data_IF_573256685655
#
_entry.id   IF_573256685655
#
_cell.length_a   1.000
_cell.length_b   1.000
_cell.length_c   1.000
_cell.angle_alpha   90.00
_cell.angle_beta   90.00
_cell.angle_gamma   90.00
#
_symmetry.space_group_name_H-M   'P 1'
#
loop_
_entity.id
_entity.type
_entity.pdbx_description
1 polymer ?
#
# COMPACT_ATOMS: atom_id res chain seq x y z
N UNK A 1 -21.37 0.17 -17.07
CA UNK A 1 -21.79 -1.09 -17.52
C UNK A 1 -21.50 -2.37 -17.60
N UNK A 2 -20.66 -2.74 -16.14
CA UNK A 2 -20.39 -3.79 -15.69
C UNK A 2 -21.62 -4.59 -14.59
N UNK A 3 -21.41 -3.25 -13.83
CA UNK A 3 -22.50 -2.82 -12.47
C UNK A 3 -24.40 -3.31 -12.81
N UNK A 4 -24.53 -3.37 -14.09
CA UNK A 4 -25.71 -3.55 -14.69
C UNK A 4 -26.56 -4.80 -14.81
N UNK A 5 -25.40 -5.84 -14.80
CA UNK A 5 -24.89 -7.39 -15.29
C UNK A 5 -24.30 -8.00 -14.33
N UNK A 6 -23.48 -7.56 -13.16
CA UNK A 6 -23.04 -8.46 -12.07
C UNK A 6 -23.17 -7.24 -10.94
N UNK A 7 -23.38 -8.11 -9.84
CA UNK A 7 -23.88 -7.05 -8.73
C UNK A 7 -22.56 -7.78 -7.69
N UNK A 8 -21.85 -7.07 -7.23
CA UNK A 8 -21.04 -7.41 -5.66
C UNK A 8 -21.67 -7.73 -4.64
N UNK A 9 -21.04 -8.76 -4.03
CA UNK A 9 -22.04 -9.37 -2.90
C UNK A 9 -22.03 -8.61 -1.68
N UNK A 10 -23.06 -7.87 -1.34
CA UNK A 10 -22.47 -6.23 -1.07
C UNK A 10 -21.80 -6.60 1.01
N UNK A 11 -21.98 -7.56 1.34
CA UNK A 11 -21.35 -8.31 2.91
C UNK A 11 -20.15 -8.90 2.27
N UNK A 12 -19.47 -9.22 0.72
CA UNK A 12 -18.49 -9.32 1.24
C UNK A 12 -17.60 -8.39 0.53
N UNK A 13 -17.75 -7.35 0.14
CA UNK A 13 -17.04 -6.02 0.04
C UNK A 13 -17.26 -5.31 1.29
N UNK A 14 -18.46 -5.32 2.02
CA UNK A 14 -18.50 -4.39 3.02
C UNK A 14 -17.48 -5.49 4.13
N UNK A 15 -17.48 -6.50 4.17
CA UNK A 15 -16.07 -7.28 5.26
C UNK A 15 -15.08 -6.95 4.91
N UNK A 16 -14.69 -6.97 3.49
CA UNK A 16 -13.46 -6.62 3.17
C UNK A 16 -12.62 -5.46 3.38
N UNK A 17 -13.70 -4.34 3.13
CA UNK A 17 -13.62 -2.87 3.25
C UNK A 17 -13.15 -2.40 4.77
N UNK A 18 -14.43 -3.20 6.00
CA UNK A 18 -14.11 -2.96 7.33
C UNK A 18 -12.79 -3.83 7.33
N UNK A 19 -12.37 -4.68 6.76
CA UNK A 19 -10.97 -5.65 7.52
C UNK A 19 -9.99 -4.40 6.73
N UNK A 20 -9.92 -3.63 5.90
CA UNK A 20 -8.63 -2.85 5.62
C UNK A 20 -8.81 -1.82 5.72
N UNK A 21 -10.01 -0.63 5.92
CA UNK A 21 -9.75 0.50 6.06
C UNK A 21 -10.59 0.94 7.55
N UNK A 22 -11.13 -0.12 7.91
CA UNK A 22 -11.63 0.39 9.36
C UNK A 22 -10.92 -0.27 10.33
N UNK A 23 -10.94 -1.72 10.45
CA UNK A 23 -9.93 -2.20 11.41
C UNK A 23 -9.06 -1.79 12.14
N UNK A 24 -7.81 -1.43 10.38
CA UNK A 24 -6.84 -0.61 11.31
C UNK A 24 -6.68 0.57 12.22
N UNK A 25 -7.70 1.46 11.91
CA UNK A 25 -7.83 2.75 12.23
C UNK A 25 -8.62 2.90 13.04
N UNK A 26 -8.95 1.92 14.19
CA UNK A 26 -9.86 2.49 15.63
C UNK A 26 -9.25 2.13 16.91
N UNK A 27 -9.82 2.71 17.29
CA UNK A 27 -9.32 2.74 19.14
C UNK A 27 -8.87 1.08 19.61
N UNK A 28 -9.27 0.38 19.09
CA UNK A 28 -8.80 -0.96 19.92
C UNK A 28 -7.50 -1.63 19.07
N UNK A 29 -7.10 -0.84 18.06
CA UNK A 29 -5.90 -0.87 16.98
C UNK A 29 -4.67 -1.81 18.12
N UNK A 30 -4.62 -1.02 19.13
CA UNK A 30 -3.80 -2.31 20.22
C UNK A 30 -3.65 -3.76 20.08
N UNK A 31 -5.11 -4.16 20.15
CA UNK A 31 -5.59 -5.60 20.84
C UNK A 31 -5.01 -6.37 19.87
N UNK A 32 -4.26 -6.13 18.15
CA UNK A 32 -3.86 -7.09 17.40
C UNK A 32 -2.66 -7.28 17.46
N UNK A 33 -1.59 -6.75 17.66
CA UNK A 33 -0.30 -6.69 18.01
C UNK A 33 0.01 -6.39 19.62
N UNK A 34 -0.14 -7.53 20.23
CA UNK A 34 0.15 -6.98 22.13
C UNK A 34 2.02 -7.21 22.24
N UNK A 35 2.41 -7.61 21.23
CA UNK A 35 3.36 -7.50 20.93
C UNK A 35 4.67 -6.53 20.48
N UNK A 36 3.75 -5.48 19.84
CA UNK A 36 4.52 -4.24 19.31
C UNK A 36 5.14 -2.82 20.23
N UNK A 37 6.16 -2.93 19.98
CA UNK A 37 6.64 -1.66 21.01
C UNK A 37 6.02 -0.46 21.12
N UNK A 38 5.97 0.07 22.41
CA UNK A 38 4.94 1.14 23.24
C UNK A 38 5.45 1.99 21.97
N UNK A 39 6.52 2.74 21.83
CA UNK A 39 7.04 4.71 20.90
C UNK A 39 6.04 4.01 19.60
N UNK A 40 5.98 2.68 19.43
CA UNK A 40 5.27 2.19 17.81
C UNK A 40 3.45 2.45 18.23
N UNK A 41 3.15 1.75 19.22
CA UNK A 41 2.06 2.00 19.94
C UNK A 41 1.07 3.55 19.93
N UNK A 42 2.05 4.39 20.60
CA UNK A 42 1.60 5.79 20.82
C UNK A 42 2.15 6.46 19.50
N UNK A 43 2.74 6.33 18.34
CA UNK A 43 2.96 7.04 17.56
C UNK A 43 1.54 6.46 16.51
N UNK A 44 1.04 5.03 16.37
CA UNK A 44 -0.23 4.72 15.82
C UNK A 44 -1.38 5.84 16.17
N UNK A 45 -1.71 5.87 17.83
CA UNK A 45 -2.64 6.14 18.40
C UNK A 45 -2.55 7.86 17.47
N UNK A 46 -1.79 8.27 17.75
CA UNK A 46 -1.51 9.91 17.53
C UNK A 46 -2.05 9.92 15.93
N UNK A 47 -1.29 8.83 14.89
CA UNK A 47 -1.82 8.83 13.41
C UNK A 47 -3.34 8.19 13.65
N UNK A 48 -4.14 7.52 13.68
CA UNK A 48 -5.33 7.59 13.72
C UNK A 48 -6.23 7.82 14.17
N UNK A 49 -5.77 9.27 14.95
CA UNK A 49 -6.77 10.41 15.07
C UNK A 49 -6.09 11.57 14.52
N UNK A 50 -5.17 11.42 12.97
CA UNK A 50 -4.57 13.02 12.21
C UNK A 50 -6.03 12.46 10.93
N UNK A 51 -6.14 13.97 11.34
CA UNK A 51 -7.98 14.22 10.20
C UNK A 51 -7.30 13.83 8.87
N UNK A 52 -5.97 13.97 8.26
CA UNK A 52 -5.69 13.98 7.12
C UNK A 52 -5.93 12.33 6.84
N UNK A 53 -5.84 11.42 7.77
CA UNK A 53 -5.97 9.86 8.00
C UNK A 53 -7.29 9.70 7.89
N UNK A 54 -7.68 10.14 8.63
CA UNK A 54 -9.12 10.11 8.92
C UNK A 54 -9.67 10.12 7.14
N UNK A 55 -9.48 11.40 6.85
CA UNK A 55 -10.03 11.73 5.43
C UNK A 55 -9.97 11.10 4.18
N UNK A 56 -8.57 10.44 4.67
CA UNK A 56 -7.53 9.34 3.42
C UNK A 56 -8.40 8.22 3.42
N UNK A 57 -8.81 7.74 4.66
CA UNK A 57 -9.38 6.58 5.08
C UNK A 57 -10.88 6.36 4.72
N UNK A 58 -11.72 7.47 4.77
CA UNK A 58 -13.01 7.73 4.18
C UNK A 58 -12.62 7.60 2.47
N UNK A 59 -12.31 8.40 2.37
CA UNK A 59 -11.88 8.54 0.54
C UNK A 59 -12.22 6.93 -0.08
N UNK A 60 -11.08 6.13 0.36
CA UNK A 60 -10.71 5.15 0.13
C UNK A 60 -11.84 3.88 0.58
N UNK A 61 -12.45 3.84 1.35
CA UNK A 61 -13.81 3.33 1.82
C UNK A 61 -14.75 4.05 0.76
N UNK A 62 -14.84 5.11 0.41
CA UNK A 62 -15.89 5.86 -0.59
C UNK A 62 -15.58 5.15 -1.37
N UNK A 63 -14.94 5.09 -2.33
CA UNK A 63 -13.93 4.10 -4.10
C UNK A 63 -14.04 3.19 -3.71
N UNK A 64 -14.06 2.41 -2.85
CA UNK A 64 -13.85 0.54 -2.31
C UNK A 64 -15.71 0.54 -2.29
N UNK A 65 -16.26 1.41 -2.59
CA UNK A 65 -18.07 0.64 -2.57
C UNK A 65 -18.61 0.60 -3.97
N UNK A 66 -19.03 -0.34 -4.37
CA UNK A 66 -19.75 -1.13 -5.05
C UNK A 66 -20.66 -0.16 -6.13
N UNK A 67 -20.68 0.75 -6.08
CA UNK A 67 -20.96 1.73 -6.78
C UNK A 67 -20.18 2.67 -7.35
N UNK A 68 -19.15 3.06 -6.77
CA UNK A 68 -17.78 3.53 -7.65
C UNK A 68 -16.70 2.53 -8.32
N UNK A 69 -17.07 1.77 -8.00
CA UNK A 69 -15.65 0.46 -9.07
C UNK A 69 -16.12 -0.03 -9.81
N UNK A 70 -14.73 0.67 -11.00
CA UNK A 70 -14.81 1.03 -12.43
C UNK A 70 -14.35 -0.29 -13.20
N UNK A 71 -13.68 -1.33 -12.17
CA UNK A 71 -12.74 -2.62 -12.99
C UNK A 71 -12.73 -3.93 -12.42
N UNK A 72 -12.04 -5.03 -12.70
CA UNK A 72 -12.15 -5.93 -11.57
C UNK A 72 -10.97 -5.84 -11.26
N UNK A 73 -10.96 -5.96 -9.92
CA UNK A 73 -9.51 -5.70 -9.21
C UNK A 73 -8.94 -7.14 -8.80
N UNK A 74 -8.03 -7.35 -8.59
CA UNK A 74 -7.78 -8.41 -7.66
C UNK A 74 -7.54 -8.16 -6.09
N UNK A 75 -7.76 -7.19 -5.55
CA UNK A 75 -8.31 -6.98 -4.19
C UNK A 75 -7.25 -7.50 -3.27
N UNK A 76 -6.52 -8.11 -2.93
CA UNK A 76 -5.36 -8.21 -2.40
C UNK A 76 -3.83 -8.74 -2.79
N UNK A 77 -3.64 -7.63 -3.52
CA UNK A 77 -2.36 -7.73 -4.90
C UNK A 77 -0.91 -7.01 -3.98
N UNK A 78 -0.64 -7.54 -3.07
CA UNK A 78 0.76 -7.66 -2.32
C UNK A 78 1.66 -8.65 -2.68
N UNK A 79 3.24 -8.63 -2.46
CA UNK A 79 4.01 -9.01 -2.69
C UNK A 79 3.82 -10.89 -2.38
N UNK A 80 3.38 -11.44 -1.85
CA UNK A 80 3.01 -13.31 -1.26
C UNK A 80 2.17 -13.37 -2.61
N UNK A 81 1.47 -12.42 -3.18
CA UNK A 81 0.06 -13.25 -3.87
C UNK A 81 0.91 -13.49 -5.31
N UNK A 82 2.20 -12.98 -5.76
CA UNK A 82 2.90 -12.67 -6.79
C UNK A 82 4.29 -13.94 -6.81
N UNK A 83 4.27 -14.98 -7.91
CA UNK A 83 4.68 -15.54 -8.03
C UNK A 83 5.81 -15.72 -9.26
N UNK A 84 7.32 -15.61 -9.18
CA UNK A 84 8.28 -15.51 -10.38
C UNK A 84 8.88 -17.42 -10.28
N UNK A 85 8.83 -17.70 -11.37
CA UNK A 85 9.73 -18.42 -11.96
C UNK A 85 11.19 -17.76 -12.74
N UNK A 86 12.26 -18.47 -11.94
CA UNK A 86 13.51 -18.08 -12.58
C UNK A 86 13.47 -18.59 -13.50
N UNK A 87 13.23 -20.02 -14.03
CA UNK A 87 13.48 -20.92 -14.74
C UNK A 87 12.88 -20.18 -16.03
N UNK A 88 11.74 -19.79 -16.06
CA UNK A 88 11.02 -19.42 -17.26
C UNK A 88 10.71 -17.82 -17.10
N UNK A 89 11.47 -17.35 -16.62
CA UNK A 89 10.88 -15.81 -16.63
C UNK A 89 9.89 -15.18 -16.55
N UNK A 90 9.29 -15.78 -15.87
CA UNK A 90 7.49 -15.41 -15.88
C UNK A 90 7.72 -14.99 -14.63
N UNK A 91 5.94 -14.70 -14.47
CA UNK A 91 5.43 -13.59 -13.48
C UNK A 91 4.29 -14.46 -13.22
N UNK A 92 3.14 -15.14 -12.33
CA UNK A 92 2.16 -15.09 -12.25
C UNK A 92 1.47 -14.74 -10.82
N UNK A 93 0.15 -14.45 -10.90
CA UNK A 93 -0.53 -14.02 -9.73
C UNK A 93 -1.30 -14.58 -9.39
N UNK A 94 -1.48 -14.49 -8.40
CA UNK A 94 -2.26 -15.69 -7.49
C UNK A 94 -3.11 -15.61 -6.16
N UNK A 95 -4.11 -16.49 -5.74
CA UNK A 95 -5.00 -15.86 -4.27
C UNK A 95 -6.27 -14.66 -4.97
N UNK A 96 -6.68 -15.58 -6.01
CA UNK A 96 -8.06 -14.19 -6.41
C UNK A 96 -8.99 -14.44 -5.77
N UNK A 97 -9.37 -14.96 -4.27
CA UNK A 97 -10.23 -14.74 -3.00
C UNK A 97 -10.89 -13.49 -3.14
N UNK A 98 -10.01 -12.71 -3.13
CA UNK A 98 -10.58 -11.04 -3.05
C UNK A 98 -11.22 -10.08 -5.06
N UNK A 99 -11.09 -11.18 -5.26
CA UNK A 99 -11.59 -10.07 -6.68
C UNK A 99 -13.07 -9.72 -6.84
N UNK A 100 -13.11 -8.57 -6.72
CA UNK A 100 -14.01 -8.11 -6.68
C UNK A 100 -14.32 -6.95 -7.44
N UNK A 101 -15.09 -5.66 -8.13
CA UNK A 101 -15.63 -5.00 -8.25
C UNK A 101 -14.69 -3.48 -7.90
N UNK A 102 -14.22 -2.85 -8.31
CA UNK A 102 -13.57 -1.86 -7.38
C UNK A 102 -12.38 -0.47 -8.41
N UNK A 103 -12.17 0.46 -7.81
CA UNK A 103 -11.25 1.35 -8.23
C UNK A 103 -9.77 0.76 -9.16
N UNK A 104 -9.51 1.16 -9.60
CA UNK A 104 -8.48 0.84 -10.95
C UNK A 104 -7.25 0.96 -10.50
N UNK A 105 -6.81 1.94 -9.38
CA UNK A 105 -6.07 2.26 -8.43
C UNK A 105 -5.63 1.23 -7.58
N UNK A 106 -6.80 0.40 -6.82
CA UNK A 106 -6.13 -0.15 -5.36
C UNK A 106 -5.37 -1.27 -5.60
N UNK A 107 -5.01 -2.33 -6.64
CA UNK A 107 -4.42 -3.09 -6.34
C UNK A 107 -2.85 -2.49 -6.65
N UNK A 108 -2.78 -1.26 -7.71
CA UNK A 108 -1.16 -0.74 -7.90
C UNK A 108 -1.20 -0.07 -6.03
N UNK A 109 -2.06 0.67 -5.86
CA UNK A 109 -1.54 1.64 -4.36
C UNK A 109 -0.81 0.28 -3.46
N UNK A 110 -2.06 -0.77 -3.58
CA UNK A 110 -1.39 -1.87 -2.59
C UNK A 110 -0.18 -2.85 -3.01
N UNK A 111 0.35 -2.93 -4.00
CA UNK A 111 1.41 -3.32 -4.34
C UNK A 111 2.57 -2.34 -4.40
N UNK A 112 2.62 -0.89 -4.15
CA UNK A 112 3.39 -0.43 -4.29
C UNK A 112 3.22 -0.03 -2.64
N UNK A 113 2.15 -0.21 -2.03
CA UNK A 113 2.71 -0.17 -0.41
C UNK A 113 3.94 -1.02 0.30
N UNK A 114 3.61 -2.55 -0.51
CA UNK A 114 4.71 -3.45 -0.53
C UNK A 114 6.04 -3.00 -0.55
N UNK A 115 6.30 -2.21 -1.71
CA UNK A 115 7.40 -1.88 -2.33
C UNK A 115 8.26 -0.76 -1.06
N UNK A 116 6.85 -0.06 -0.55
CA UNK A 116 7.67 0.88 0.60
C UNK A 116 8.09 0.35 2.30
N UNK A 117 7.45 -0.88 1.96
CA UNK A 117 7.84 -1.47 3.29
C UNK A 117 8.91 -1.92 3.14
N UNK A 118 9.42 -3.07 1.70
CA UNK A 118 10.66 -3.70 1.89
C UNK A 118 11.99 -2.70 1.84
N UNK A 119 11.68 -1.27 1.23
CA UNK A 119 12.38 0.15 1.26
C UNK A 119 12.91 0.17 2.50
N UNK A 120 11.87 0.15 3.63
CA UNK A 120 12.71 0.87 4.82
C UNK A 120 12.98 -0.39 5.29
N UNK A 121 12.59 -1.78 5.37
CA UNK A 121 13.09 -2.52 5.81
C UNK A 121 14.68 -2.75 5.13
N UNK A 122 15.16 -2.87 3.91
CA UNK A 122 16.48 -2.76 3.57
C UNK A 122 16.99 -1.35 4.45
N UNK A 123 16.41 -0.41 4.32
CA UNK A 123 17.05 0.50 4.88
C UNK A 123 17.97 0.63 6.34
N UNK A 124 16.64 0.06 7.20
CA UNK A 124 17.61 -0.67 8.36
C UNK A 124 18.24 -1.55 8.39
N UNK A 125 18.35 -2.52 7.78
CA UNK A 125 19.50 -3.50 7.60
C UNK A 125 20.78 -2.81 6.83
N UNK A 126 20.67 -1.62 6.58
CA UNK A 126 22.02 -1.12 5.57
C UNK A 126 22.87 -0.92 6.88
N UNK A 127 22.19 -0.04 8.09
CA UNK A 127 22.53 1.07 8.81
C UNK A 127 22.91 -0.28 10.15
N UNK A 128 21.92 -1.44 10.17
CA UNK A 128 22.76 -2.77 11.49
C UNK A 128 24.17 -2.99 10.78
N UNK A 129 24.97 -3.06 11.93
CA UNK A 129 26.44 -3.38 11.79
C UNK A 129 26.79 -4.76 11.49
N UNK A 130 25.81 -5.37 10.35
CA UNK A 130 26.64 -6.67 9.96
C UNK A 130 27.29 -6.78 8.51
N UNK A 131 28.49 -5.71 8.92
CA UNK A 131 29.27 -6.07 8.29
C UNK A 131 29.54 -6.95 6.94
N UNK A 132 28.58 -7.66 6.58
CA UNK A 132 28.50 -8.76 5.29
C UNK A 132 27.53 -8.29 4.16
N UNK A 133 26.60 -7.66 5.11
CA UNK A 133 25.32 -7.58 3.89
C UNK A 133 24.82 -5.96 3.67
N UNK A 134 25.43 -5.31 4.03
CA UNK A 134 25.34 -3.71 3.48
C UNK A 134 25.14 -3.69 1.79
N UNK A 135 26.09 -3.95 1.47
CA UNK A 135 26.28 -3.85 -0.38
C UNK A 135 24.61 -3.99 -1.09
N UNK A 136 24.33 -5.49 -0.16
CA UNK A 136 23.37 -6.08 -0.80
C UNK A 136 21.75 -5.26 -0.63
N UNK A 137 22.13 -4.98 0.93
CA UNK A 137 20.80 -3.83 1.33
C UNK A 137 20.41 -2.71 0.24
N UNK A 138 21.52 -2.00 0.03
CA UNK A 138 22.28 -0.97 -0.19
C UNK A 138 21.65 -0.99 -2.11
N UNK A 139 22.18 -2.09 -2.73
CA UNK A 139 21.38 -2.20 -3.80
C UNK A 139 19.73 -2.66 -4.14
N UNK A 140 19.34 -3.46 -2.52
CA UNK A 140 17.69 -3.67 -2.64
C UNK A 140 16.91 -2.48 -2.53
N UNK A 141 17.14 -1.30 -2.06
CA UNK A 141 16.79 -0.19 -1.88
C UNK A 141 16.64 0.42 -2.49
N UNK A 142 18.03 0.51 -3.54
CA UNK A 142 18.15 1.12 -4.97
C UNK A 142 16.80 0.80 -6.08
N UNK A 143 16.86 -0.78 -6.02
CA UNK A 143 15.96 -1.50 -7.06
C UNK A 143 14.13 -1.52 -6.21
N UNK A 144 14.31 -1.36 -5.10
CA UNK A 144 12.51 -0.90 -4.58
C UNK A 144 12.18 0.45 -5.07
N UNK A 145 13.13 1.81 -4.95
CA UNK A 145 12.94 2.70 -5.54
C UNK A 145 12.71 2.65 -6.74
N UNK A 146 13.99 1.84 -7.95
CA UNK A 146 13.13 1.51 -9.34
C UNK A 146 11.73 1.35 -9.47
N UNK A 147 11.46 -0.13 -9.19
CA UNK A 147 10.49 -0.98 -8.52
C UNK A 147 9.45 0.32 -8.89
N UNK A 148 9.34 0.85 -7.88
CA UNK A 148 8.10 1.65 -7.86
C UNK A 148 8.09 2.65 -8.62
N UNK A 149 8.95 3.56 -8.87
CA UNK A 149 8.85 4.34 -9.97
C UNK A 149 8.69 3.63 -11.30
N UNK A 150 9.22 2.14 -11.59
CA UNK A 150 8.41 1.93 -13.58
C UNK A 150 7.43 1.56 -13.21
N UNK A 151 6.87 0.52 -11.91
CA UNK A 151 5.06 0.41 -11.94
C UNK A 151 4.42 1.72 -11.66
N UNK A 152 4.50 2.64 -11.32
CA UNK A 152 3.70 3.96 -11.31
C UNK A 152 3.63 4.53 -12.99
N UNK A 153 4.94 4.91 -13.42
CA UNK A 153 5.25 5.59 -15.01
C UNK A 153 4.29 4.32 -15.72
N UNK A 154 4.90 3.32 -15.68
CA UNK A 154 4.04 2.19 -17.07
C UNK A 154 2.57 2.07 -16.64
N UNK A 155 2.41 2.14 -15.58
CA UNK A 155 1.09 1.86 -14.92
C UNK A 155 0.16 2.99 -15.72
N UNK A 156 0.41 4.13 -15.13
CA UNK A 156 -0.02 5.91 -15.70
C UNK A 156 -0.18 5.66 -17.09
N UNK A 157 1.14 5.40 -17.85
CA UNK A 157 1.34 5.85 -19.02
C UNK A 157 0.24 4.55 -19.78
N UNK A 158 0.28 3.15 -19.38
CA UNK A 158 -0.30 2.36 -20.39
C UNK A 158 -2.21 2.50 -19.90
N UNK A 159 -2.53 3.25 -18.84
CA UNK A 159 -3.83 3.49 -18.62
C UNK A 159 -4.09 4.18 -19.38
N UNK A 160 -3.57 5.54 -19.67
CA UNK A 160 -3.70 6.90 -20.05
C UNK A 160 -3.68 6.39 -22.00
N UNK A 161 -3.23 5.66 -22.24
CA UNK A 161 -2.77 5.53 -23.57
C UNK A 161 -3.92 4.18 -24.02
N UNK A 162 -4.62 3.29 -23.09
CA UNK A 162 -5.46 1.97 -22.97
C UNK A 162 -6.89 2.81 -23.27
N UNK A 163 -7.11 3.89 -22.02
CA UNK A 163 -8.53 4.56 -21.88
C UNK A 163 -8.66 5.92 -22.74
N UNK A 164 -7.27 6.75 -22.80
CA UNK A 164 -7.32 7.87 -23.63
C UNK A 164 -8.16 9.09 -22.31
N UNK A 165 -9.28 9.58 -23.11
CA UNK A 165 -10.18 10.54 -22.78
C UNK A 165 -10.95 10.33 -21.49
N UNK A 166 -11.12 8.73 -21.37
CA UNK A 166 -11.95 7.98 -20.09
C UNK A 166 -10.83 8.51 -18.53
N UNK A 167 -9.92 8.34 -18.95
CA UNK A 167 -8.42 8.17 -17.83
C UNK A 167 -8.64 9.34 -17.01
N UNK A 168 -9.45 9.16 -15.44
CA UNK A 168 -8.96 10.87 -15.36
C UNK A 168 -6.94 10.50 -14.13
N UNK A 169 -5.99 10.48 -14.57
CA UNK A 169 -4.93 10.32 -14.52
C UNK A 169 -4.16 11.13 -13.21
N UNK A 170 -5.04 12.16 -12.90
CA UNK A 170 -4.68 12.74 -11.67
C UNK A 170 -5.36 12.54 -10.36
N UNK A 171 -6.97 11.88 -10.69
CA UNK A 171 -7.72 11.18 -9.65
C UNK A 171 -6.87 10.04 -9.27
N UNK A 172 -6.74 8.95 -10.68
CA UNK A 172 -6.14 7.55 -10.03
C UNK A 172 -4.81 8.19 -9.76
N UNK A 173 -3.93 8.91 -9.66
CA UNK A 173 -2.79 8.89 -9.22
C UNK A 173 -2.71 9.32 -7.94
N UNK A 174 -3.77 10.41 -7.37
CA UNK A 174 -4.11 10.64 -5.84
C UNK A 174 -4.66 9.59 -5.34
N UNK A 175 -5.77 8.64 -5.87
CA UNK A 175 -6.26 7.30 -5.01
C UNK A 175 -4.77 6.76 -4.94
N UNK A 176 -4.22 6.13 -5.65
CA UNK A 176 -2.89 5.46 -5.20
C UNK A 176 -2.60 5.58 -4.36
N UNK A 177 -2.28 6.91 -4.37
CA UNK A 177 -1.31 7.41 -2.91
C UNK A 177 -2.70 7.63 -1.66
N UNK A 178 -3.45 7.50 -1.86
CA UNK A 178 -4.12 7.35 -0.89
C UNK A 178 -4.25 5.54 0.58
N UNK A 179 -4.40 4.94 -1.34
CA UNK A 179 -4.65 3.82 -0.80
C UNK A 179 -3.26 2.93 -0.24
N UNK A 180 -2.35 3.41 -0.74
CA UNK A 180 -0.46 2.96 -0.60
C UNK A 180 -0.53 3.23 0.79
N UNK A 181 -0.53 4.72 1.54
CA UNK A 181 -0.68 5.14 2.51
C UNK A 181 -1.19 4.78 3.85
N UNK A 182 -2.58 4.31 3.27
CA UNK A 182 -3.52 4.35 4.52
C UNK A 182 -3.43 2.68 4.52
N UNK A 183 -2.93 1.80 3.33
CA UNK A 183 -2.48 0.14 3.48
C UNK A 183 -1.22 0.05 4.46
N UNK A 184 -0.22 0.83 3.97
CA UNK A 184 1.04 0.83 5.06
C UNK A 184 0.64 1.29 6.71
N UNK A 185 -0.11 1.87 7.08
CA UNK A 185 -0.42 2.18 8.09
C UNK A 185 -1.75 0.88 8.78
N UNK A 186 -2.23 0.52 7.87
CA UNK A 186 -2.85 -0.22 7.92
C UNK A 186 -2.23 -2.16 8.19
N UNK A 187 -1.08 -2.06 7.75
CA UNK A 187 -0.16 -3.30 8.09
C UNK A 187 0.66 -3.62 9.27
N UNK A 188 0.75 -1.99 9.63
CA UNK A 188 1.05 -1.60 11.08
C UNK A 188 0.42 -1.78 12.24
N UNK A 189 -0.73 -1.03 12.08
CA UNK A 189 -1.64 -0.96 13.09
C UNK A 189 -2.57 -2.14 13.22
N UNK A 190 -2.99 -2.77 11.90
CA UNK A 190 -3.89 -4.22 11.96
C UNK A 190 -3.59 -5.54 12.04
N UNK A 191 -4.53 -6.53 12.06
CA UNK A 191 -4.02 -8.01 13.11
C UNK A 191 -3.48 -8.32 11.39
N UNK A 192 -2.64 -8.01 10.40
CA UNK A 192 -2.22 -9.00 9.64
C UNK A 192 -0.84 -8.06 9.85
N UNK A 193 0.46 -9.20 9.80
CA UNK A 193 1.75 -9.00 9.95
C UNK A 193 2.72 -9.70 9.25
N UNK A 194 3.85 -8.39 8.54
CA UNK A 194 4.95 -9.66 8.39
C UNK A 194 5.74 -9.17 8.72
N UNK A 195 6.28 -11.17 9.27
CA UNK A 195 7.68 -10.98 10.22
C UNK A 195 8.81 -10.11 10.12
N UNK A 196 8.86 -9.84 8.41
CA UNK A 196 9.83 -8.81 8.49
C UNK A 196 9.68 -7.24 8.82
N UNK A 197 8.51 -6.81 9.55
CA UNK A 197 8.03 -5.52 9.83
C UNK A 197 7.86 -5.61 11.00
N UNK A 198 7.34 -6.74 11.66
CA UNK A 198 6.92 -6.93 12.85
C UNK A 198 8.20 -6.91 14.15
N UNK A 199 9.38 -7.44 13.42
CA UNK A 199 10.38 -7.72 14.56
C UNK A 199 11.55 -6.19 14.45
N UNK A 200 10.73 -5.29 13.49
CA UNK A 200 11.43 -4.13 13.30
C UNK A 200 10.79 -2.79 13.68
N UNK A 201 10.96 -2.65 14.85
CA UNK A 201 9.83 -1.13 15.15
C UNK A 201 10.34 -0.36 14.39
N UNK A 202 11.69 0.15 14.35
CA UNK A 202 12.31 1.13 13.65
C UNK A 202 11.75 1.60 12.30
N UNK A 203 12.05 0.09 11.60
CA UNK A 203 11.01 0.09 10.00
C UNK A 203 9.91 0.54 10.31
N UNK A 204 8.47 -0.01 11.11
CA UNK A 204 7.81 0.51 11.65
C UNK A 204 7.42 1.94 11.46
N UNK A 205 8.49 3.07 12.15
CA UNK A 205 8.05 4.09 12.69
C UNK A 205 8.70 4.54 11.07
N UNK A 206 9.87 4.55 10.38
CA UNK A 206 10.37 5.29 9.14
C UNK A 206 8.70 5.09 8.27
N UNK A 207 8.01 3.68 8.00
CA UNK A 207 7.03 3.77 7.22
C UNK A 207 5.83 4.36 7.64
N UNK A 208 5.61 4.64 8.54
CA UNK A 208 4.28 5.43 9.12
C UNK A 208 5.15 6.99 9.24
N UNK A 209 6.09 7.59 9.36
CA UNK A 209 6.74 8.47 8.78
C UNK A 209 6.44 9.17 7.46
N UNK A 210 6.83 8.33 6.60
CA UNK A 210 6.62 8.10 4.90
C UNK A 210 5.13 8.12 4.57
N UNK A 211 4.46 7.10 5.45
CA UNK A 211 2.80 7.68 5.07
C UNK A 211 2.00 8.69 5.32
N UNK A 212 2.65 9.16 6.27
CA UNK A 212 2.17 10.80 7.03
C UNK A 212 2.38 11.80 5.74
N UNK A 213 3.92 11.68 5.70
CA UNK A 213 4.39 12.43 4.35
C UNK A 213 3.76 12.38 3.17
N UNK A 214 3.44 11.18 2.40
CA UNK A 214 2.67 11.00 1.44
C UNK A 214 1.07 11.85 1.45
N UNK A 215 0.57 11.61 2.86
CA UNK A 215 -0.87 11.83 3.04
C UNK A 215 -0.98 13.60 3.09
N UNK A 216 -0.05 14.33 3.69
CA UNK A 216 0.36 15.58 4.30
C UNK A 216 0.59 16.12 2.66
N UNK A 217 1.75 15.78 2.00
CA UNK A 217 2.27 16.39 0.54
C UNK A 217 1.75 16.11 -0.71
N UNK A 218 1.21 14.91 -0.41
CA UNK A 218 0.54 14.57 -2.20
C UNK A 218 1.41 14.57 -3.18
N UNK A 219 2.75 13.99 -3.05
CA UNK A 219 3.54 13.77 -4.45
C UNK A 219 2.97 13.93 -5.69
N UNK A 220 3.11 14.48 -6.75
CA UNK A 220 2.69 14.75 -8.11
C UNK A 220 2.68 13.28 -9.33
N UNK A 221 3.88 13.15 -9.02
CA UNK A 221 4.82 11.76 -9.75
C UNK A 221 5.33 10.60 -9.00
N UNK A 222 5.89 10.19 -9.30
CA UNK A 222 6.17 8.95 -8.91
C UNK A 222 8.12 9.33 -8.26
N UNK A 223 9.22 10.17 -9.24
CA UNK A 223 10.22 11.11 -8.85
C UNK A 223 10.07 11.60 -7.29
N UNK A 224 8.80 12.49 -6.94
CA UNK A 224 8.46 13.35 -5.52
C UNK A 224 8.20 12.36 -4.62
N UNK A 225 7.29 11.08 -5.48
CA UNK A 225 7.00 10.01 -4.38
C UNK A 225 8.69 9.07 -3.75
N UNK A 226 9.23 9.12 -4.53
CA UNK A 226 10.38 8.60 -4.33
C UNK A 226 11.73 9.83 -3.17
N UNK A 227 11.38 11.21 -3.33
CA UNK A 227 12.13 11.91 -2.70
C UNK A 227 11.43 11.96 -1.17
N UNK A 228 9.92 11.51 -0.99
CA UNK A 228 10.01 11.75 0.49
C UNK A 228 10.35 10.20 0.78
N UNK A 229 10.74 9.26 0.24
CA UNK A 229 10.79 7.59 0.67
C UNK A 229 12.35 7.94 1.00
N UNK A 230 13.46 9.12 0.35
CA UNK A 230 14.11 8.98 0.48
C UNK A 230 14.86 10.24 1.98
N UNK A 231 13.72 10.81 1.94
CA UNK A 231 13.99 11.44 3.35
C UNK A 231 14.10 10.84 4.74
N UNK A 232 13.45 9.89 4.77
CA UNK A 232 13.05 8.74 6.14
C UNK A 232 13.94 7.71 5.93
#
# INVERSE_FOLDING_TARGET
MLSKKFCALPKQVNFLCQAQFVKPLVANHRDYKPQCQEAVRLKVDDIINDNVVITAAENCRKWMSPENGNCCIHGDLHLENVLYSIRDKNIMLIDTDCVRVGPESYDIGLLVSNYVLLYHYHQELCHAEVVWKGPVHTQLMTDMMQLINITLTRYMDGMCHALQDKFESQQVWRQILHFMAVEVIGWIAGPASFDYIDAHPKVMMKCLDTAMSILHVMPNNAAELCNILAQH
#
